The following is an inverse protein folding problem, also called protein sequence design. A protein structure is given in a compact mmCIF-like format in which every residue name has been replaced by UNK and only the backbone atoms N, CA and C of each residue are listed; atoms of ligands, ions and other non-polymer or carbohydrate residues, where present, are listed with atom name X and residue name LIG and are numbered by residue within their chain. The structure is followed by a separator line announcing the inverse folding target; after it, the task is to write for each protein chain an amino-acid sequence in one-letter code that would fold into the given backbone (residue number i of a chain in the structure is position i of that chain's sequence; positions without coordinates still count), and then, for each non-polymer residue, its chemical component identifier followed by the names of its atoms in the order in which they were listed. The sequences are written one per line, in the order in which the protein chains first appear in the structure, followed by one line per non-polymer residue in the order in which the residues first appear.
data_IF_212792600053
#
_entry.id   IF_212792600053
#
_cell.length_a   1.000
_cell.length_b   1.000
_cell.length_c   1.000
_cell.angle_alpha   90.00
_cell.angle_beta   90.00
_cell.angle_gamma   90.00
#
_symmetry.space_group_name_H-M   'P 1'
#
loop_
_entity.id
_entity.type
_entity.pdbx_description
1 polymer ?
#
# COMPACT_ATOMS: atom_id res chain seq x y z
N UNK A 1 -14.78 -8.25 8.26
CA UNK A 1 -13.84 -8.56 8.47
C UNK A 1 -12.87 -7.19 7.66
N UNK A 2 -11.97 -6.47 7.80
CA UNK A 2 -11.09 -5.79 6.50
C UNK A 2 -9.95 -6.55 5.82
N UNK A 3 -9.29 -6.32 4.73
CA UNK A 3 -8.61 -7.06 4.45
C UNK A 3 -7.22 -6.89 4.90
N UNK A 4 -7.19 -5.70 5.47
CA UNK A 4 -5.79 -5.46 6.40
C UNK A 4 -5.93 -6.16 7.44
N UNK A 5 -7.22 -6.56 8.22
CA UNK A 5 -7.09 -7.49 9.36
C UNK A 5 -6.23 -8.87 9.08
N UNK A 6 -6.58 -9.39 7.95
CA UNK A 6 -6.67 -10.15 7.37
C UNK A 6 -5.13 -11.06 6.98
N UNK A 7 -4.37 -9.72 6.37
CA UNK A 7 -2.96 -9.69 6.38
C UNK A 7 -2.22 -9.57 7.93
N UNK A 8 -2.88 -8.91 8.80
CA UNK A 8 -2.10 -9.15 10.10
C UNK A 8 -2.46 -10.86 11.19
N UNK A 9 -3.53 -11.19 10.60
CA UNK A 9 -3.73 -12.40 10.86
C UNK A 9 -3.27 -13.43 10.06
N UNK A 10 -3.05 -13.12 8.67
CA UNK A 10 -1.87 -14.13 7.94
C UNK A 10 -0.79 -14.18 8.45
N UNK A 11 -0.24 -13.17 9.09
CA UNK A 11 1.23 -13.13 9.45
C UNK A 11 1.47 -13.48 11.19
N UNK A 12 0.65 -13.41 11.85
CA UNK A 12 0.59 -14.37 13.46
C UNK A 12 0.49 -16.05 12.99
N UNK A 13 -0.22 -16.58 11.91
CA UNK A 13 -0.67 -17.98 11.78
C UNK A 13 0.67 -17.83 11.04
N UNK A 14 1.45 -17.61 10.33
CA UNK A 14 2.49 -17.35 9.65
C UNK A 14 4.02 -17.90 10.72
N UNK A 15 3.79 -16.90 11.71
CA UNK A 15 4.95 -16.65 12.92
C UNK A 15 4.48 -17.82 13.75
N UNK A 16 3.58 -18.45 13.89
CA UNK A 16 2.77 -19.56 14.93
C UNK A 16 3.52 -20.62 14.35
N UNK A 17 3.26 -21.01 12.70
CA UNK A 17 3.40 -22.00 11.98
C UNK A 17 4.86 -22.47 12.01
N UNK A 18 5.53 -21.12 11.48
CA UNK A 18 7.10 -21.52 11.31
C UNK A 18 8.12 -20.57 11.25
N UNK A 19 7.77 -20.09 13.04
CA UNK A 19 8.42 -19.07 13.14
C UNK A 19 8.65 -17.59 12.83
N UNK A 20 10.61 -17.29 12.93
CA UNK A 20 10.88 -16.15 12.50
C UNK A 20 10.83 -15.65 11.01
N UNK A 21 9.94 -15.06 10.83
CA UNK A 21 10.06 -14.67 9.29
C UNK A 21 11.35 -13.99 8.38
N UNK A 22 11.71 -14.72 7.49
CA UNK A 22 12.08 -14.15 7.20
C UNK A 22 12.05 -12.69 5.74
N UNK A 23 13.30 -11.92 6.28
CA UNK A 23 13.22 -10.45 5.27
C UNK A 23 11.86 -10.52 3.96
N UNK A 24 12.05 -11.33 3.09
CA UNK A 24 11.71 -11.52 2.37
C UNK A 24 9.85 -11.31 2.17
N UNK A 25 9.87 -12.31 3.16
CA UNK A 25 8.22 -12.92 3.38
C UNK A 25 8.08 -11.51 4.48
N UNK A 26 8.36 -10.65 5.57
CA UNK A 26 8.19 -9.54 5.58
C UNK A 26 7.68 -8.86 4.59
N UNK A 27 9.03 -8.27 3.64
CA UNK A 27 8.67 -7.53 2.50
C UNK A 27 7.80 -7.66 1.70
N UNK A 28 6.77 -9.36 1.60
CA UNK A 28 6.19 -9.35 1.05
C UNK A 28 4.61 -9.10 1.09
N UNK A 29 4.40 -9.24 2.82
CA UNK A 29 3.36 -8.72 3.37
C UNK A 29 3.20 -7.21 3.29
N UNK A 30 4.26 -6.47 3.64
CA UNK A 30 4.61 -5.26 3.27
C UNK A 30 3.43 -4.83 2.14
N UNK A 31 4.29 -5.58 0.87
CA UNK A 31 4.14 -5.29 -0.07
C UNK A 31 2.36 -5.61 -0.25
N UNK A 32 2.06 -6.41 -0.16
CA UNK A 32 0.61 -6.81 0.08
C UNK A 32 -0.43 -5.76 0.60
N UNK A 33 0.16 -5.52 1.71
CA UNK A 33 -0.70 -4.68 2.41
C UNK A 33 -0.92 -2.68 2.17
N UNK A 34 0.18 -2.57 0.92
CA UNK A 34 1.01 -1.49 0.44
C UNK A 34 -0.37 -1.63 -0.86
N UNK A 35 -0.13 -2.73 -1.25
CA UNK A 35 -1.98 -2.89 -2.47
C UNK A 35 -3.01 -2.89 -1.80
N UNK A 36 -3.12 -3.26 -1.01
CA UNK A 36 -4.22 -2.89 -0.83
C UNK A 36 -4.76 -1.43 -0.15
N UNK A 37 -4.05 -0.87 0.36
CA UNK A 37 -4.17 0.50 0.69
C UNK A 37 -4.24 1.66 -0.47
N UNK A 38 -3.18 1.27 -1.53
CA UNK A 38 -3.47 1.94 -2.73
C UNK A 38 -4.48 1.78 -3.66
N UNK A 39 -4.72 0.64 -3.39
CA UNK A 39 -6.52 0.26 -3.91
C UNK A 39 -7.94 1.34 -3.37
N UNK A 40 -7.49 1.22 -1.90
CA UNK A 40 -8.17 1.67 -1.13
C UNK A 40 -8.34 3.30 -1.30
N UNK A 41 -7.14 4.13 -1.35
CA UNK A 41 -7.10 5.34 -1.74
C UNK A 41 -7.49 5.82 -3.38
N UNK A 42 -8.00 4.82 -4.61
CA UNK A 42 -8.04 5.16 -5.72
C UNK A 42 -6.85 5.02 -6.37
N UNK A 43 -5.50 4.85 -5.82
CA UNK A 43 -4.37 4.70 -6.74
C UNK A 43 -4.49 3.63 -7.92
N UNK A 44 -3.91 3.49 -9.09
CA UNK A 44 -4.03 2.85 -10.23
C UNK A 44 -2.71 2.05 -10.11
N UNK A 45 -1.40 2.68 -9.55
CA UNK A 45 -0.09 2.00 -9.72
C UNK A 45 0.72 3.35 -8.50
N UNK A 46 1.73 2.82 -7.88
CA UNK A 46 2.53 3.02 -6.68
C UNK A 46 3.83 2.73 -7.46
N UNK A 47 5.12 3.48 -7.86
CA UNK A 47 6.42 2.92 -8.38
C UNK A 47 7.25 3.63 -7.25
N UNK A 48 8.17 3.16 -6.41
CA UNK A 48 9.41 2.72 -5.07
C UNK A 48 10.54 2.86 -6.19
N UNK A 49 11.30 4.38 -6.44
CA UNK A 49 12.59 4.73 -6.62
C UNK A 49 13.35 4.85 -5.23
N UNK A 50 14.89 4.98 -5.47
CA UNK A 50 15.45 4.82 -4.08
C UNK A 50 15.18 6.69 -3.59
N UNK A 51 14.62 7.36 -4.67
CA UNK A 51 14.95 8.70 -3.15
C UNK A 51 13.21 9.43 -3.60
N UNK A 52 12.51 8.81 -4.48
CA UNK A 52 10.85 9.15 -4.57
C UNK A 52 10.22 8.21 -5.05
N UNK A 53 8.77 8.50 -4.55
CA UNK A 53 7.32 7.55 -4.30
C UNK A 53 6.99 8.49 -5.38
N UNK A 54 6.58 7.78 -6.81
CA UNK A 54 5.93 8.02 -8.05
C UNK A 54 4.25 7.38 -7.87
N UNK A 55 3.13 8.02 -7.83
CA UNK A 55 1.62 7.29 -7.63
C UNK A 55 1.18 8.14 -8.30
N UNK A 56 0.50 6.82 -9.54
CA UNK A 56 -0.73 7.04 -10.04
C UNK A 56 -2.13 6.97 -9.81
N UNK A 57 -2.78 7.89 -9.77
CA UNK A 57 -4.48 8.01 -9.33
C UNK A 57 -5.26 7.44 -10.47
N UNK A 58 -6.38 6.42 -10.66
CA UNK A 58 -7.23 5.95 -11.17
C UNK A 58 -8.25 7.20 -11.46
N UNK A 59 -8.43 7.39 -13.00
CA UNK A 59 -9.41 8.95 -13.31
C UNK A 59 -10.51 9.02 -12.55
N UNK A 60 -11.26 7.40 -12.18
CA UNK A 60 -12.43 7.51 -11.86
C UNK A 60 -12.45 7.99 -10.44
N UNK A 61 -11.81 8.26 -9.68
CA UNK A 61 -11.63 8.49 -8.41
C UNK A 61 -11.12 10.19 -8.24
N UNK A 62 -10.85 10.44 -9.41
CA UNK A 62 -10.02 12.27 -9.66
C UNK A 62 -11.61 13.09 -9.91
N UNK A 63 -12.50 12.88 -8.40
CA UNK A 63 -13.17 14.34 -8.71
C UNK A 63 -12.54 15.97 -9.03
N UNK A 64 -11.23 15.90 -8.52
CA UNK A 64 -11.18 17.49 -8.82
C UNK A 64 -9.62 17.51 -8.52
N UNK A 65 -9.03 17.49 -9.77
CA UNK A 65 -7.79 16.67 -10.02
C UNK A 65 -6.70 18.25 -9.25
N UNK A 66 -7.43 19.68 -9.79
CA UNK A 66 -6.36 20.71 -9.14
C UNK A 66 -6.20 20.51 -7.64
N UNK A 67 -6.95 20.26 -6.92
CA UNK A 67 -6.96 20.34 -5.21
C UNK A 67 -5.95 19.36 -5.16
N UNK A 68 -5.95 17.97 -5.69
CA UNK A 68 -5.04 17.30 -5.49
C UNK A 68 -3.79 18.02 -5.96
N UNK A 69 -3.53 18.55 -6.76
CA UNK A 69 -2.04 19.31 -7.27
C UNK A 69 -1.44 20.32 -6.29
N UNK A 70 -2.42 21.21 -5.75
CA UNK A 70 -2.49 21.85 -4.72
C UNK A 70 -2.15 21.81 -3.06
N UNK A 71 -2.56 20.46 -3.27
CA UNK A 71 -2.30 19.16 -1.77
C UNK A 71 -0.95 19.02 -1.70
N UNK A 72 -0.51 18.55 -3.15
CA UNK A 72 0.63 18.05 -3.15
C UNK A 72 1.89 19.11 -3.17
N UNK A 73 1.83 20.52 -3.80
CA UNK A 73 2.65 21.37 -4.22
C UNK A 73 2.43 22.46 -2.44
N UNK A 74 2.16 22.29 -1.83
CA UNK A 74 1.71 22.62 0.06
C UNK A 74 2.68 22.15 0.67
N UNK A 75 3.37 20.93 0.63
CA UNK A 75 3.82 20.21 1.36
C UNK A 75 5.32 19.66 0.82
#
# INVERSE_FOLDING_TARGET
MTQIAQIADLKKELIDRYGKLPVEVSNLLSKILIKVLAKQAGLKRVDFGTDRLVVYCAKKYQKNPQTLIDWALTN
#
